data_IF_522060456082
#
_entry.id   IF_522060456082
#
_cell.length_a   1.000
_cell.length_b   1.000
_cell.length_c   1.000
_cell.angle_alpha   90.00
_cell.angle_beta   90.00
_cell.angle_gamma   90.00
#
_symmetry.space_group_name_H-M   'P 1'
#
loop_
_entity.id
_entity.type
_entity.pdbx_description
1 polymer ?
#
# COMPACT_ATOMS: atom_id res chain seq x y z
N UNK A 1 29.60 -8.97 2.57
CA UNK A 1 28.44 -9.00 3.22
C UNK A 1 27.48 -9.02 2.09
N UNK A 2 26.17 -10.23 2.62
CA UNK A 2 25.53 -10.44 1.45
C UNK A 2 24.21 -9.37 1.01
N UNK A 3 24.27 -8.54 0.19
CA UNK A 3 23.24 -7.64 -0.46
C UNK A 3 22.01 -8.52 -0.66
N UNK A 4 21.39 -9.47 -0.87
CA UNK A 4 19.92 -9.72 -0.57
C UNK A 4 19.54 -9.41 1.09
N UNK A 5 20.18 -9.90 2.44
CA UNK A 5 19.99 -9.81 3.41
C UNK A 5 19.43 -8.46 3.25
N UNK A 6 20.43 -7.34 3.43
CA UNK A 6 20.36 -5.78 3.64
C UNK A 6 19.47 -5.63 2.69
N UNK A 7 18.70 -6.28 1.69
CA UNK A 7 17.35 -5.60 0.99
C UNK A 7 16.32 -6.15 1.72
N UNK A 8 16.59 -7.12 2.12
CA UNK A 8 15.01 -7.52 2.85
C UNK A 8 15.10 -6.84 4.28
N UNK A 9 16.12 -6.39 5.03
CA UNK A 9 16.28 -5.57 6.12
C UNK A 9 15.17 -4.46 6.15
N UNK A 10 15.45 -3.80 4.68
CA UNK A 10 15.00 -2.38 3.96
C UNK A 10 13.60 -2.82 3.68
N UNK A 11 13.43 -3.35 3.41
CA UNK A 11 11.64 -4.24 2.98
C UNK A 11 11.08 -4.40 4.02
N UNK A 12 11.63 -4.96 5.39
CA UNK A 12 10.44 -5.00 6.44
C UNK A 12 10.57 -4.07 7.53
N UNK A 13 11.62 -3.06 7.40
CA UNK A 13 11.84 -1.85 8.08
C UNK A 13 10.68 -0.50 7.07
N UNK A 14 10.48 -0.84 5.78
CA UNK A 14 9.20 0.01 5.23
C UNK A 14 8.26 -0.55 5.57
N UNK A 15 7.84 -1.57 5.71
CA UNK A 15 6.78 -2.50 5.52
C UNK A 15 6.04 -2.26 7.11
N UNK A 16 6.80 -1.97 8.22
CA UNK A 16 6.12 -1.42 9.19
C UNK A 16 6.02 0.19 9.52
N UNK A 17 6.48 0.86 8.68
CA UNK A 17 5.77 1.86 8.94
C UNK A 17 4.51 2.19 7.91
N UNK A 18 4.30 1.05 6.62
CA UNK A 18 2.60 1.45 5.98
C UNK A 18 1.42 1.57 6.99
N UNK A 19 0.92 1.90 6.05
CA UNK A 19 -0.58 1.94 6.77
C UNK A 19 -1.26 0.35 6.90
N UNK A 20 -2.12 0.19 7.95
CA UNK A 20 -2.04 -1.91 8.15
C UNK A 20 -2.67 -1.89 7.07
N UNK A 21 -3.95 -1.03 6.14
CA UNK A 21 -4.41 -1.78 5.43
C UNK A 21 -3.82 -1.61 3.98
N UNK A 22 -2.50 -1.34 3.76
CA UNK A 22 -1.45 -1.52 2.65
C UNK A 22 -0.68 -2.28 3.00
N UNK A 23 -0.32 -2.47 4.21
CA UNK A 23 0.78 -3.51 4.99
C UNK A 23 -0.20 -4.54 4.58
N UNK A 24 -1.28 -4.85 4.76
CA UNK A 24 -2.19 -6.36 4.55
C UNK A 24 -2.04 -6.95 3.40
N UNK A 25 -2.14 -6.15 2.27
CA UNK A 25 -2.21 -6.18 0.27
C UNK A 25 -1.03 -6.80 0.31
N UNK A 26 -0.15 -5.73 0.98
CA UNK A 26 1.45 -5.69 0.30
C UNK A 26 2.38 -7.13 0.78
N UNK A 27 1.78 -7.35 2.23
CA UNK A 27 2.26 -8.15 3.08
C UNK A 27 1.77 -10.07 2.25
N UNK A 28 0.95 -9.91 1.39
CA UNK A 28 0.15 -11.04 0.42
C UNK A 28 1.15 -11.22 -0.45
N UNK A 29 1.60 -10.27 -0.90
CA UNK A 29 2.80 -10.65 -1.88
C UNK A 29 4.25 -10.84 -1.89
N UNK A 30 4.52 -10.87 -0.78
CA UNK A 30 6.41 -11.39 -0.48
C UNK A 30 7.11 -11.10 -1.28
N UNK A 31 6.81 -9.25 -1.17
CA UNK A 31 8.04 -8.77 -2.20
C UNK A 31 9.13 -8.81 -1.71
N UNK A 32 10.32 -9.03 -2.13
CA UNK A 32 11.87 -8.69 -1.25
C UNK A 32 12.82 -7.90 -2.62
N UNK A 33 12.06 -7.16 -3.31
CA UNK A 33 13.07 -6.05 -4.11
C UNK A 33 12.14 -5.04 -3.91
N UNK A 34 12.98 -4.08 -2.86
CA UNK A 34 12.49 -2.59 -2.51
C UNK A 34 12.04 -1.66 -3.19
N UNK A 35 12.44 -1.40 -4.65
CA UNK A 35 11.99 -0.49 -5.53
C UNK A 35 10.33 -0.78 -5.78
N UNK A 36 10.53 -2.47 -6.03
CA UNK A 36 9.24 -3.06 -6.39
C UNK A 36 7.78 -2.80 -5.48
N UNK A 37 8.17 -3.02 -4.14
CA UNK A 37 7.89 -2.89 -2.69
C UNK A 37 7.34 -1.41 -2.45
N UNK A 38 7.91 -0.33 -2.89
CA UNK A 38 7.46 0.73 -2.54
C UNK A 38 6.51 1.35 -3.42
N UNK A 39 6.76 1.24 -5.23
CA UNK A 39 5.70 1.03 -6.46
C UNK A 39 4.62 0.56 -6.03
N UNK A 40 4.57 -0.55 -5.66
CA UNK A 40 3.26 -1.58 -5.08
C UNK A 40 2.46 -0.12 -4.09
N UNK A 41 3.34 -0.45 -2.98
CA UNK A 41 2.79 0.46 -1.96
C UNK A 41 1.83 2.00 -2.02
N UNK A 42 3.05 2.75 -2.95
CA UNK A 42 2.44 3.80 -3.69
C UNK A 42 0.99 3.46 -4.43
N UNK A 43 1.44 2.58 -5.18
CA UNK A 43 -0.37 2.20 -6.07
C UNK A 43 -1.36 1.92 -4.67
N UNK A 44 -1.15 1.44 -4.32
CA UNK A 44 -2.16 0.76 -3.32
C UNK A 44 -3.13 1.57 -2.38
N UNK A 45 -2.13 2.59 -1.98
CA UNK A 45 -2.47 4.01 -1.85
C UNK A 45 -2.91 5.22 -2.09
N UNK A 46 -2.97 5.26 -3.65
CA UNK A 46 -3.57 6.07 -4.37
C UNK A 46 -4.93 5.58 -5.11
N UNK A 47 -5.04 3.97 -5.17
CA UNK A 47 -6.32 3.43 -5.39
C UNK A 47 -7.43 3.54 -4.14
N UNK A 48 -6.83 3.02 -2.62
CA UNK A 48 -7.49 3.21 -1.88
C UNK A 48 -7.86 4.45 -1.36
N UNK A 49 -7.12 5.85 -1.96
CA UNK A 49 -8.13 7.18 -1.83
C UNK A 49 -9.18 6.80 -3.08
N UNK A 50 -8.55 6.88 -4.25
CA UNK A 50 -9.89 6.82 -5.46
C UNK A 50 -10.39 5.94 -5.00
N UNK A 51 -10.71 5.12 -4.43
CA UNK A 51 -11.99 4.69 -4.11
C UNK A 51 -12.69 5.24 -2.67
N UNK A 52 -12.11 5.47 -1.76
CA UNK A 52 -12.54 6.21 -0.76
C UNK A 52 -13.36 7.67 -1.35
N UNK A 53 -12.57 8.43 -2.45
CA UNK A 53 -13.18 9.36 -3.34
C UNK A 53 -14.60 9.46 -4.10
N UNK A 54 -14.70 8.33 -4.59
CA UNK A 54 -15.30 7.49 -5.31
C UNK A 54 -16.96 7.54 -4.20
N UNK A 55 -16.52 6.66 -3.34
CA UNK A 55 -18.21 5.61 -2.43
C UNK A 55 -18.20 7.15 -1.71
N UNK A 56 -17.79 8.37 -1.45
CA UNK A 56 -18.01 9.66 -0.67
C UNK A 56 -18.79 10.52 -1.89
N UNK A 57 -18.37 10.50 -2.84
CA UNK A 57 -18.92 11.33 -3.84
C UNK A 57 -20.98 10.65 -4.45
N UNK A 58 -20.43 9.25 -4.36
CA UNK A 58 -21.83 8.34 -4.69
C UNK A 58 -22.79 8.82 -3.51
N UNK A 59 -21.77 8.67 -2.01
CA UNK A 59 -22.94 9.01 -0.74
C UNK A 59 -23.44 10.14 -1.12
N UNK A 60 -22.65 10.96 -1.14
CA UNK A 60 -23.34 12.80 -0.92
C UNK A 60 -24.46 12.91 -2.51
N UNK A 61 -24.36 12.29 -3.27
CA UNK A 61 -25.86 11.59 -4.60
C UNK A 61 -26.93 11.48 -3.80
N UNK A 62 -26.71 10.67 -2.90
CA UNK A 62 -28.06 9.68 -2.43
C UNK A 62 -28.33 10.23 -1.57
N UNK A 63 -27.95 11.30 -0.26
CA UNK A 63 -28.64 11.86 0.68
C UNK A 63 -29.19 13.26 0.34
N UNK A 64 -29.41 13.12 -1.27
CA UNK A 64 -29.71 14.82 -1.66
C UNK A 64 -31.09 14.60 -2.28
N UNK A 65 -31.69 13.07 -1.56
CA UNK A 65 -33.62 12.55 -1.75
C UNK A 65 -33.97 12.92 -0.83
#
# INVERSE_FOLDING_TARGET
>A
YNTVEAEHDKCVKFESGLRPDIKHLIGFSKIRDFATLVNKSRICDDDGRAKTNYYKAVNDRKGKG
#
